data_IF_516752939201
#
_entry.id   IF_516752939201
#
_cell.length_a   1.000
_cell.length_b   1.000
_cell.length_c   1.000
_cell.angle_alpha   90.00
_cell.angle_beta   90.00
_cell.angle_gamma   90.00
#
_symmetry.space_group_name_H-M   'P 1'
#
loop_
_entity.id
_entity.type
_entity.pdbx_description
1 polymer ?
#
# COMPACT_ATOMS: atom_id res chain seq x y z
N UNK A 1 20.62 -11.26 -18.69
CA UNK A 1 19.61 -11.75 -17.83
C UNK A 1 18.72 -10.51 -17.69
N UNK A 2 17.74 -9.96 -18.70
CA UNK A 2 16.76 -8.53 -18.57
C UNK A 2 15.31 -9.27 -17.66
N UNK A 3 15.66 -8.57 -16.26
CA UNK A 3 14.01 -8.12 -15.51
C UNK A 3 12.92 -6.94 -16.19
N UNK A 4 12.88 -6.66 -17.11
CA UNK A 4 11.64 -5.85 -17.78
C UNK A 4 10.46 -5.54 -16.54
N UNK A 5 10.19 -5.04 -15.52
CA UNK A 5 9.47 -3.80 -15.53
C UNK A 5 9.03 -2.62 -15.70
N UNK A 6 8.37 -2.06 -16.20
CA UNK A 6 7.90 -1.07 -16.58
C UNK A 6 9.16 0.38 -16.88
N UNK A 7 9.66 0.33 -18.33
CA UNK A 7 9.15 1.59 -18.71
C UNK A 7 7.77 1.47 -19.19
N UNK A 8 6.87 2.76 -19.18
CA UNK A 8 6.85 3.99 -19.27
C UNK A 8 5.49 4.95 -19.35
N UNK A 9 6.27 5.70 -18.81
CA UNK A 9 5.01 7.21 -19.25
C UNK A 9 5.51 8.84 -19.11
N UNK A 10 6.09 9.10 -19.68
CA UNK A 10 6.93 10.18 -20.36
C UNK A 10 5.44 11.11 -20.78
N UNK A 11 4.76 12.18 -20.50
CA UNK A 11 4.23 12.89 -20.42
C UNK A 11 3.95 13.62 -19.58
N UNK A 12 4.20 15.01 -19.22
CA UNK A 12 4.93 16.41 -18.86
C UNK A 12 3.89 16.38 -17.53
N UNK A 13 3.67 15.86 -16.49
CA UNK A 13 3.06 15.74 -15.41
C UNK A 13 4.32 15.10 -14.13
N UNK A 14 4.70 15.92 -13.20
CA UNK A 14 6.09 15.44 -12.13
C UNK A 14 5.62 13.93 -11.36
N UNK A 15 5.73 12.98 -12.03
CA UNK A 15 4.92 11.37 -11.26
C UNK A 15 6.16 11.83 -10.07
N UNK A 16 5.72 11.99 -8.90
CA UNK A 16 6.63 11.82 -7.53
C UNK A 16 7.12 10.51 -7.63
N UNK A 17 8.48 9.52 -7.25
CA UNK A 17 8.63 8.70 -6.73
C UNK A 17 7.77 8.32 -6.85
N UNK A 18 8.00 6.47 -6.47
CA UNK A 18 7.38 5.47 -6.31
C UNK A 18 8.17 4.79 -5.24
N UNK A 19 7.92 4.60 -4.26
CA UNK A 19 8.67 3.89 -2.85
C UNK A 19 7.94 2.54 -2.77
N UNK A 20 8.51 1.64 -2.62
CA UNK A 20 7.66 0.75 -1.69
C UNK A 20 8.02 0.46 -0.04
N UNK A 21 6.89 0.95 0.90
CA UNK A 21 7.11 0.75 2.40
C UNK A 21 7.32 -0.46 2.58
N UNK A 22 8.31 -0.74 3.77
CA UNK A 22 7.99 -1.53 4.74
C UNK A 22 6.51 -1.75 4.82
N UNK A 23 6.20 -2.99 4.80
CA UNK A 23 5.17 -3.61 5.60
C UNK A 23 5.04 -5.20 5.76
N UNK A 24 5.03 -5.29 6.90
CA UNK A 24 4.56 -6.80 7.48
C UNK A 24 3.29 -7.37 7.90
N UNK A 25 2.87 -8.46 7.60
CA UNK A 25 1.09 -9.03 7.60
C UNK A 25 1.64 -10.00 9.13
N UNK A 26 0.97 -9.45 10.30
CA UNK A 26 0.73 -10.61 11.16
C UNK A 26 -0.59 -11.57 11.18
N UNK A 27 -0.47 -13.02 10.96
CA UNK A 27 -1.85 -13.64 10.55
C UNK A 27 -1.85 -14.33 12.49
N UNK A 28 -2.81 -13.66 13.03
CA UNK A 28 -3.27 -14.50 14.69
C UNK A 28 -4.56 -15.40 14.15
N UNK A 29 -4.63 -15.89 14.81
CA UNK A 29 -5.86 -17.05 15.16
C UNK A 29 -6.88 -16.39 14.32
N UNK A 30 -7.37 -14.98 15.54
CA UNK A 30 -8.48 -14.66 15.16
C UNK A 30 -8.89 -13.54 14.19
N UNK A 31 -8.03 -12.89 13.79
CA UNK A 31 -7.21 -11.57 13.06
C UNK A 31 -5.73 -11.48 12.26
N UNK A 32 -5.80 -10.96 11.21
CA UNK A 32 -4.78 -11.01 10.91
C UNK A 32 -4.59 -9.40 10.79
N UNK A 33 -3.24 -8.62 10.93
CA UNK A 33 -2.92 -7.41 11.46
C UNK A 33 -1.75 -6.85 10.16
N UNK A 34 -1.80 -5.86 9.35
CA UNK A 34 -1.07 -5.49 8.70
C UNK A 34 -0.51 -3.89 9.25
N UNK A 35 0.97 -3.83 9.17
CA UNK A 35 1.50 -2.87 9.57
C UNK A 35 2.33 -2.65 8.79
N UNK A 36 2.30 -1.21 7.92
CA UNK A 36 3.01 -0.32 7.12
C UNK A 36 3.86 0.72 7.48
N UNK A 37 4.94 0.69 7.33
CA UNK A 37 5.50 1.90 7.85
C UNK A 37 5.83 3.09 6.40
N UNK A 38 4.96 3.97 6.53
CA UNK A 38 4.62 5.52 5.64
C UNK A 38 5.56 6.34 6.33
N UNK A 39 7.06 6.58 6.43
CA UNK A 39 7.81 7.70 7.03
C UNK A 39 7.35 9.31 6.28
N UNK A 40 6.67 9.85 6.90
CA UNK A 40 6.58 11.22 6.24
C UNK A 40 5.49 11.14 5.73
N UNK A 41 4.58 10.27 6.12
CA UNK A 41 3.32 10.92 5.01
C UNK A 41 2.41 10.98 5.95
N UNK A 42 1.39 12.18 6.18
CA UNK A 42 0.70 12.41 6.79
C UNK A 42 -0.65 11.99 6.83
N UNK A 43 -1.55 11.48 8.21
CA UNK A 43 -2.68 10.41 8.13
C UNK A 43 -3.91 11.26 7.06
N UNK A 44 -4.29 12.14 6.46
CA UNK A 44 -4.64 12.30 5.85
C UNK A 44 -5.05 11.97 4.25
N UNK A 45 -3.11 12.05 3.58
CA UNK A 45 -2.82 11.35 2.70
C UNK A 45 -2.52 9.75 3.08
N UNK A 46 -2.86 9.18 3.51
CA UNK A 46 -2.88 7.56 3.50
C UNK A 46 -4.31 6.89 2.94
N UNK A 47 -4.17 6.23 2.07
CA UNK A 47 -5.14 6.00 1.15
C UNK A 47 -5.31 4.52 1.36
N UNK A 48 -5.97 3.45 2.14
CA UNK A 48 -6.62 2.43 1.65
C UNK A 48 -7.79 2.05 0.70
N UNK A 49 -7.18 1.29 0.07
CA UNK A 49 -8.12 0.67 -1.09
C UNK A 49 -8.41 -0.85 -1.31
N UNK A 50 -9.73 -1.04 -0.83
CA UNK A 50 -9.72 -2.88 -0.76
C UNK A 50 -10.68 -2.99 -1.84
N UNK A 51 -10.40 -4.18 -2.79
CA UNK A 51 -10.99 -4.45 -4.27
C UNK A 51 -10.26 -6.01 -4.62
N UNK A 52 -11.56 -6.58 -4.56
CA UNK A 52 -12.06 -8.10 -4.08
C UNK A 52 -11.33 -8.48 -2.89
N UNK A 53 -9.61 -9.37 -4.08
CA UNK A 53 -9.09 -9.55 -2.73
C UNK A 53 -7.59 -9.24 -2.51
N UNK A 54 -7.89 -7.97 -2.91
CA UNK A 54 -6.10 -6.93 -2.68
C UNK A 54 -6.28 -5.59 -2.00
N UNK A 55 -5.41 -5.40 -0.73
CA UNK A 55 -5.45 -4.86 0.13
C UNK A 55 -4.47 -3.49 -0.84
N UNK A 56 -4.87 -2.56 -1.27
CA UNK A 56 -3.47 -1.15 -1.43
C UNK A 56 -3.59 -0.42 -0.55
N UNK A 57 -2.31 -0.27 0.03
CA UNK A 57 -2.12 1.15 0.68
C UNK A 57 -1.01 2.00 -0.22
N UNK A 58 -1.73 3.31 -0.04
CA UNK A 58 -1.57 4.43 -0.59
C UNK A 58 -1.05 5.39 0.10
N UNK A 59 0.42 6.07 0.01
CA UNK A 59 0.57 7.29 1.27
C UNK A 59 1.34 8.22 0.33
N UNK A 60 0.83 9.70 0.35
CA UNK A 60 1.29 10.56 -0.76
C UNK A 60 2.12 11.67 0.70
N UNK A 61 3.66 12.10 0.19
CA UNK A 61 4.37 13.02 0.96
C UNK A 61 4.65 14.51 0.38
N UNK A 62 4.21 14.92 -1.25
CA UNK A 62 4.00 15.66 -1.82
C UNK A 62 5.68 15.57 -2.47
N UNK A 63 6.66 14.79 -2.01
CA UNK A 63 7.98 13.86 -2.86
C UNK A 63 8.19 13.11 -3.19
N UNK A 64 7.11 11.93 -2.56
CA UNK A 64 7.30 10.85 -2.88
C UNK A 64 6.09 9.75 -2.63
N UNK A 65 5.33 9.47 -3.39
CA UNK A 65 4.46 8.19 -3.20
C UNK A 65 4.76 6.78 -2.95
N UNK A 66 4.04 6.29 -1.43
CA UNK A 66 4.45 5.01 -1.48
C UNK A 66 3.06 4.58 -2.04
N UNK A 67 3.14 2.84 -2.50
CA UNK A 67 2.75 1.84 -2.67
C UNK A 67 2.92 0.50 -2.18
N UNK A 68 1.84 0.39 -1.88
CA UNK A 68 1.47 -0.99 -1.12
C UNK A 68 0.56 -2.32 -1.50
N UNK A 69 0.65 -3.67 -2.32
CA UNK A 69 -0.92 -4.22 -2.68
C UNK A 69 -0.05 -5.42 -1.87
N UNK A 70 -1.25 -5.94 -1.08
CA UNK A 70 -0.88 -7.33 -0.07
C UNK A 70 -2.57 -7.76 -0.91
N UNK A 71 -2.30 -9.35 -1.24
CA UNK A 71 -3.54 -10.62 -1.87
C UNK A 71 -3.62 -10.38 0.33
N UNK A 72 -5.01 -10.37 0.32
CA UNK A 72 -6.38 -10.26 1.61
C UNK A 72 -6.62 -12.02 1.16
N UNK A 73 -6.39 -12.93 2.11
CA UNK A 73 -6.70 -14.57 1.97
C UNK A 73 -8.31 -14.63 2.78
N UNK A 74 -9.08 -15.18 2.09
CA UNK A 74 -10.78 -15.48 2.25
C UNK A 74 -10.97 -15.34 3.81
N UNK A 75 -9.87 -15.58 4.81
CA UNK A 75 -9.85 -15.43 5.99
C UNK A 75 -10.42 -14.21 6.59
N UNK A 76 -9.46 -12.94 5.98
CA UNK A 76 -9.84 -11.54 6.14
C UNK A 76 -11.60 -11.31 5.99
N UNK A 77 -12.23 -10.59 6.81
CA UNK A 77 -13.42 -9.85 7.01
C UNK A 77 -13.02 -8.83 6.10
N UNK A 78 -13.35 -8.11 5.41
CA UNK A 78 -13.38 -6.68 4.75
C UNK A 78 -14.07 -5.62 5.07
N UNK A 79 -14.78 -6.07 5.77
CA UNK A 79 -16.02 -4.75 6.47
C UNK A 79 -14.85 -4.59 7.93
N UNK A 80 -14.42 -5.59 8.81
CA UNK A 80 -13.70 -5.59 9.41
C UNK A 80 -12.46 -4.73 9.74
N UNK A 81 -11.96 -4.03 8.52
CA UNK A 81 -10.56 -3.49 8.27
C UNK A 81 -10.52 -2.38 8.76
N UNK A 82 -10.03 -2.00 10.01
CA UNK A 82 -9.79 -1.13 11.08
C UNK A 82 -8.35 -0.43 10.26
N UNK A 83 -8.23 0.96 10.35
CA UNK A 83 -7.21 1.40 9.78
C UNK A 83 -7.22 2.11 10.68
N UNK A 84 -5.43 2.18 12.04
CA UNK A 84 -4.99 3.06 12.88
C UNK A 84 -3.39 3.28 12.72
N UNK A 85 -3.15 4.33 12.99
CA UNK A 85 -2.20 5.52 12.34
C UNK A 85 -1.51 5.68 13.46
#
# INVERSE_FOLDING_TARGET
MPNELTKADEESNQALPIAQPKADVYEGDDRAMLVAELPGVPKEKVELKVERDRLTIQGDTGKLRFERSFTLNEAIDRDAIEARY
#
